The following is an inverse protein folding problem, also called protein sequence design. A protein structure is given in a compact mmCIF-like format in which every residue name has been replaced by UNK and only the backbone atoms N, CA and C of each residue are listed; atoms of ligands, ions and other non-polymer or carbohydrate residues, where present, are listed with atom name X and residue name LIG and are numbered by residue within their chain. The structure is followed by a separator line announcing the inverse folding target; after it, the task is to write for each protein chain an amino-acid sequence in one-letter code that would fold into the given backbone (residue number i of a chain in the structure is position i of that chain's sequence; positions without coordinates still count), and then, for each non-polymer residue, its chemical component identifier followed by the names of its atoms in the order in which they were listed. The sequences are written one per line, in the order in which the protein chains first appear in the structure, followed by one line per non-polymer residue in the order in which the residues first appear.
data_IF_906574334234
#
_entry.id   IF_906574334234
#
_cell.length_a   1.000
_cell.length_b   1.000
_cell.length_c   1.000
_cell.angle_alpha   90.00
_cell.angle_beta   90.00
_cell.angle_gamma   90.00
#
_symmetry.space_group_name_H-M   'P 1'
#
loop_
_entity.id
_entity.type
_entity.pdbx_description
1 polymer ?
#
# COMPACT_ATOMS: atom_id res chain seq x y z
N UNK A 1 12.20 11.67 4.30
CA UNK A 1 12.13 10.21 4.67
C UNK A 1 12.03 9.38 5.77
N UNK A 2 13.53 9.57 6.29
CA UNK A 2 13.79 8.74 7.60
C UNK A 2 12.78 9.21 8.86
N UNK A 3 12.41 10.45 8.83
CA UNK A 3 11.77 11.01 10.15
C UNK A 3 9.97 10.38 9.59
N UNK A 4 9.78 10.25 8.63
CA UNK A 4 8.18 10.27 8.28
C UNK A 4 8.29 8.02 8.67
N UNK A 5 9.30 8.20 8.13
CA UNK A 5 8.79 6.40 8.49
C UNK A 5 9.11 6.26 10.11
N UNK A 6 9.65 6.68 10.40
CA UNK A 6 10.00 6.37 11.94
C UNK A 6 8.70 7.08 12.79
N UNK A 7 8.19 8.02 12.08
CA UNK A 7 6.92 8.99 13.08
C UNK A 7 5.47 7.62 12.46
N UNK A 8 5.34 7.28 11.31
CA UNK A 8 4.68 6.10 11.08
C UNK A 8 4.41 4.99 11.48
N UNK A 9 5.54 4.03 11.95
CA UNK A 9 6.51 2.91 13.26
C UNK A 9 5.59 3.36 14.29
N UNK A 10 6.00 4.89 15.07
CA UNK A 10 5.61 5.08 15.83
C UNK A 10 4.05 5.43 16.02
N UNK A 11 3.26 5.73 15.01
CA UNK A 11 1.23 5.70 15.12
C UNK A 11 1.32 3.99 15.23
N UNK A 12 2.07 2.86 14.34
CA UNK A 12 1.30 2.04 14.39
C UNK A 12 1.31 1.46 15.53
N UNK A 13 2.84 1.44 16.44
CA UNK A 13 2.96 0.94 17.82
C UNK A 13 1.80 1.68 18.43
N UNK A 14 1.59 3.44 18.71
CA UNK A 14 0.65 3.58 19.57
C UNK A 14 -1.29 2.84 19.13
N UNK A 15 -1.36 2.54 17.79
CA UNK A 15 -2.65 2.03 17.84
C UNK A 15 -3.08 0.63 17.99
N UNK A 16 -1.71 -0.50 18.64
CA UNK A 16 -1.82 -1.56 19.14
C UNK A 16 -1.95 -0.97 20.33
N UNK A 17 -1.31 -0.08 20.91
CA UNK A 17 -1.24 -0.22 22.49
C UNK A 17 -2.06 0.13 22.68
N UNK A 18 -2.79 1.93 22.80
CA UNK A 18 -3.79 2.31 23.06
C UNK A 18 -4.96 1.21 23.05
N UNK A 19 -4.87 0.62 21.68
CA UNK A 19 -6.09 0.06 21.14
C UNK A 19 -6.14 -1.18 21.96
N UNK A 20 -5.99 -1.41 23.21
CA UNK A 20 -5.61 -2.19 24.30
C UNK A 20 -6.30 -1.74 25.45
N UNK A 21 -5.15 -0.93 26.13
CA UNK A 21 -5.38 0.60 27.19
C UNK A 21 -7.21 0.81 27.41
N UNK A 22 -7.38 1.62 26.09
CA UNK A 22 -8.49 2.44 26.22
C UNK A 22 -9.71 1.13 25.71
N UNK A 23 -9.61 -0.25 25.34
CA UNK A 23 -10.96 -0.79 25.58
C UNK A 23 -11.07 -1.08 26.61
N UNK A 24 -10.25 -1.77 27.21
CA UNK A 24 -10.74 -2.31 28.66
C UNK A 24 -11.18 -1.42 29.86
N UNK A 25 -11.00 -0.29 29.58
CA UNK A 25 -11.21 0.92 30.44
C UNK A 25 -12.24 1.80 30.33
N UNK A 26 -12.66 2.24 28.78
CA UNK A 26 -13.46 2.98 28.26
C UNK A 26 -13.89 2.55 27.41
N UNK A 27 -14.18 1.21 27.13
CA UNK A 27 -14.88 0.42 25.56
C UNK A 27 -14.43 1.44 24.35
N UNK A 28 -13.40 2.47 24.41
CA UNK A 28 -13.09 2.88 23.06
C UNK A 28 -12.06 1.74 22.34
N UNK A 29 -12.26 1.76 21.06
CA UNK A 29 -11.53 1.46 19.80
C UNK A 29 -10.62 2.24 19.28
N UNK A 30 -9.11 2.15 18.93
CA UNK A 30 -7.63 2.61 18.26
C UNK A 30 -7.71 1.74 17.32
N UNK A 31 -7.68 1.98 15.85
CA UNK A 31 -7.50 1.96 14.34
C UNK A 31 -6.53 2.54 13.58
N UNK A 32 -5.97 2.50 13.03
CA UNK A 32 -5.30 2.76 11.79
C UNK A 32 -5.53 2.31 10.79
N UNK A 33 -5.54 3.22 9.50
CA UNK A 33 -5.87 3.29 7.77
C UNK A 33 -4.19 3.28 7.30
N UNK A 34 -3.63 2.89 6.66
CA UNK A 34 -2.53 2.42 6.22
C UNK A 34 -2.84 2.62 4.52
N UNK A 35 -3.14 4.64 3.79
CA UNK A 35 -3.42 4.07 2.01
C UNK A 35 -2.48 3.61 1.34
N UNK A 36 -2.89 3.24 0.52
CA UNK A 36 -1.98 3.49 -1.03
C UNK A 36 -2.14 4.29 -1.90
N UNK A 37 -1.43 4.43 -2.42
CA UNK A 37 -1.41 5.10 -3.92
C UNK A 37 -3.14 5.78 -4.33
N UNK A 38 -3.28 6.88 -3.41
CA UNK A 38 -4.38 7.93 -3.74
C UNK A 38 -4.82 8.99 -4.79
N UNK A 39 -5.16 9.03 -5.63
CA UNK A 39 -5.41 10.30 -6.66
C UNK A 39 -5.90 11.25 -5.98
N UNK A 40 -5.11 12.19 -6.38
CA UNK A 40 -5.51 13.95 -5.92
C UNK A 40 -5.04 14.40 -4.27
N UNK A 41 -3.71 13.25 -3.91
CA UNK A 41 -3.50 13.31 -3.12
C UNK A 41 -1.83 13.65 -3.87
N UNK A 42 -1.19 14.06 -1.89
CA UNK A 42 0.13 14.23 -2.47
C UNK A 42 0.63 12.87 -2.12
N UNK A 43 0.16 11.83 -1.63
CA UNK A 43 0.55 10.21 -1.71
C UNK A 43 0.17 10.01 -3.03
N UNK A 44 -0.20 10.74 -4.06
CA UNK A 44 -1.18 10.13 -5.49
C UNK A 44 0.06 9.93 -6.60
N UNK A 45 -0.11 9.67 -7.94
CA UNK A 45 0.49 9.71 -9.08
C UNK A 45 0.79 10.60 -8.90
N UNK A 46 0.09 11.77 -8.71
CA UNK A 46 0.68 13.31 -9.53
C UNK A 46 1.60 13.84 -8.09
N UNK A 47 1.21 13.43 -6.86
CA UNK A 47 1.59 14.04 -5.90
C UNK A 47 2.93 14.19 -5.35
N UNK A 48 3.44 14.85 -4.64
CA UNK A 48 5.09 15.08 -4.30
C UNK A 48 5.93 14.11 -3.60
N UNK A 49 5.06 13.29 -2.81
CA UNK A 49 5.78 12.28 -2.02
C UNK A 49 6.21 10.76 -3.04
N UNK A 50 5.27 10.26 -4.25
CA UNK A 50 5.52 9.51 -5.16
C UNK A 50 5.35 9.66 -6.31
N UNK A 51 4.67 10.94 -7.49
CA UNK A 51 4.61 11.02 -8.16
C UNK A 51 6.25 11.36 -9.40
N UNK A 52 7.03 11.22 -8.52
CA UNK A 52 8.42 11.46 -9.71
C UNK A 52 9.14 9.93 -9.95
N UNK A 53 8.66 8.82 -8.23
CA UNK A 53 8.92 8.02 -8.87
C UNK A 53 8.08 6.68 -9.39
N UNK A 54 6.81 6.83 -9.25
CA UNK A 54 5.87 6.23 -10.14
C UNK A 54 5.45 6.88 -11.54
N UNK A 55 5.88 8.03 -11.97
CA UNK A 55 6.06 8.49 -13.53
C UNK A 55 5.99 7.75 -14.41
N UNK A 56 4.93 7.61 -15.39
CA UNK A 56 5.03 6.56 -16.79
C UNK A 56 5.07 5.11 -16.13
N UNK A 57 4.55 4.84 -15.41
CA UNK A 57 4.55 3.30 -14.79
C UNK A 57 2.94 3.13 -15.09
N UNK A 58 2.67 1.76 -15.35
CA UNK A 58 1.12 1.82 -15.61
C UNK A 58 1.01 1.33 -14.01
N UNK A 59 -0.39 1.32 -14.03
CA UNK A 59 -0.50 1.71 -12.51
C UNK A 59 -1.46 -0.38 -12.56
N UNK A 60 -1.46 -0.66 -13.38
CA UNK A 60 -1.59 -2.37 -13.54
C UNK A 60 0.00 -2.58 -12.23
N UNK A 61 0.92 -2.63 -13.07
CA UNK A 61 2.07 -2.73 -12.42
C UNK A 61 2.62 -2.28 -10.89
N UNK A 62 2.00 -1.05 -10.47
CA UNK A 62 2.08 -0.66 -9.04
C UNK A 62 1.05 -1.78 -8.09
N UNK A 63 -0.38 -1.51 -8.84
CA UNK A 63 -1.47 -1.83 -7.92
C UNK A 63 -2.18 -2.87 -8.38
N UNK A 64 -2.48 -4.17 -7.33
CA UNK A 64 -2.81 -5.07 -8.10
C UNK A 64 -4.40 -5.07 -8.25
N UNK A 65 -5.47 -4.15 -7.72
CA UNK A 65 -6.55 -3.90 -8.45
C UNK A 65 -6.34 -2.95 -9.59
N UNK A 66 -5.04 -2.90 -10.19
CA UNK A 66 -5.30 -1.84 -11.64
C UNK A 66 -5.92 -0.53 -11.63
N UNK A 67 -6.33 -0.13 -10.60
CA UNK A 67 -6.32 1.27 -10.81
C UNK A 67 -5.99 2.47 -9.32
N UNK A 68 -5.51 3.54 -9.50
CA UNK A 68 -5.17 4.16 -8.47
C UNK A 68 -6.74 4.51 -7.07
N UNK A 69 -6.20 4.43 -6.21
CA UNK A 69 -7.22 4.71 -4.87
C UNK A 69 -7.88 5.90 -5.07
N UNK A 70 -9.46 6.14 -4.68
CA UNK A 70 -9.82 7.64 -4.48
C UNK A 70 -9.96 7.57 -3.40
N UNK A 71 -10.37 9.32 -2.68
CA UNK A 71 -10.55 9.36 -1.33
C UNK A 71 -11.69 8.84 -0.55
N UNK A 72 -12.45 8.52 -1.59
CA UNK A 72 -13.75 7.64 -1.01
C UNK A 72 -13.68 6.41 -0.96
N UNK A 73 -12.62 5.75 -1.41
CA UNK A 73 -12.23 4.22 -0.65
C UNK A 73 -11.76 4.78 0.98
N UNK A 74 -11.15 5.39 0.86
CA UNK A 74 -10.17 5.66 2.16
C UNK A 74 -11.78 6.23 3.10
N UNK A 75 -12.52 6.92 2.83
CA UNK A 75 -13.64 7.85 3.37
C UNK A 75 -14.47 6.58 3.93
N UNK A 76 -14.81 5.63 3.31
CA UNK A 76 -15.59 4.33 3.03
C UNK A 76 -15.63 3.40 4.20
N UNK A 77 -13.63 3.04 4.34
CA UNK A 77 -12.95 2.94 5.26
C UNK A 77 -13.32 3.35 7.06
N UNK A 78 -12.78 4.14 6.73
CA UNK A 78 -13.17 4.95 7.98
C UNK A 78 -14.54 5.11 8.23
N UNK A 79 -15.68 4.86 7.89
CA UNK A 79 -16.79 5.01 8.27
C UNK A 79 -16.91 3.57 8.99
N UNK A 80 -16.96 2.47 7.98
CA UNK A 80 -16.63 0.93 8.20
C UNK A 80 -15.81 0.70 9.85
N UNK A 81 -14.84 1.61 10.04
CA UNK A 81 -14.77 1.19 11.20
C UNK A 81 -15.21 1.77 12.60
N UNK A 82 -15.70 3.09 12.14
CA UNK A 82 -16.57 4.09 13.22
C UNK A 82 -17.54 3.57 13.69
N UNK A 83 -18.09 2.78 12.09
CA UNK A 83 -19.89 2.26 12.25
C UNK A 83 -19.70 0.58 13.49
N UNK A 84 -20.87 0.33 13.20
CA UNK A 84 -21.36 -0.39 14.31
C UNK A 84 -21.25 -2.41 13.54
N UNK A 85 -20.63 -1.94 11.76
CA UNK A 85 -19.97 -2.84 11.28
C UNK A 85 -18.48 -3.16 11.42
N UNK A 86 -17.67 -2.12 11.77
CA UNK A 86 -16.38 -2.53 12.49
C UNK A 86 -16.13 -2.49 13.96
N UNK A 87 -17.25 -2.73 14.79
CA UNK A 87 -17.49 -2.63 16.20
C UNK A 87 -16.50 -3.75 16.91
N UNK A 88 -15.91 -5.15 16.44
CA UNK A 88 -15.18 -5.65 16.87
C UNK A 88 -13.59 -5.64 16.16
N UNK A 89 -13.66 -4.23 15.50
CA UNK A 89 -12.21 -3.91 15.04
C UNK A 89 -11.19 -2.94 15.94
N UNK A 90 -10.22 -3.49 16.86
CA UNK A 90 -9.76 -2.65 17.00
C UNK A 90 -8.34 -3.22 17.48
N UNK A 91 -7.25 -2.01 17.67
CA UNK A 91 -5.66 -2.35 17.89
C UNK A 91 -5.39 -2.71 16.35
N UNK A 92 -5.65 -2.42 15.61
CA UNK A 92 -5.53 -2.97 13.66
C UNK A 92 -5.04 -1.34 12.85
N UNK A 93 -4.14 -1.83 11.87
CA UNK A 93 -4.10 -0.87 10.77
C UNK A 93 -4.14 -1.37 9.65
N UNK A 94 -5.67 -0.80 9.13
CA UNK A 94 -5.84 -1.73 7.86
C UNK A 94 -5.30 -0.81 6.54
N UNK A 95 -4.71 -1.61 6.06
CA UNK A 95 -4.64 -1.37 4.86
C UNK A 95 -5.42 -1.16 3.81
N UNK A 96 -5.35 0.14 2.74
CA UNK A 96 -6.22 0.40 2.27
C UNK A 96 -5.34 0.70 0.53
N UNK A 97 -4.81 -0.17 -0.15
CA UNK A 97 -4.05 0.32 -1.20
C UNK A 97 -4.14 -0.62 -2.22
N UNK A 98 -5.30 -1.60 -2.28
CA UNK A 98 -5.43 -2.47 -3.17
C UNK A 98 -4.46 -3.64 -3.76
N UNK A 99 -3.80 -3.70 -2.24
CA UNK A 99 -3.29 -4.97 -2.49
C UNK A 99 -1.68 -4.79 -2.55
N UNK A 100 -1.21 -3.42 -2.79
CA UNK A 100 0.24 -3.21 -3.00
C UNK A 100 1.42 -3.32 -2.19
N UNK A 101 0.68 -3.47 -0.30
CA UNK A 101 1.64 -3.99 0.35
C UNK A 101 1.86 -5.25 0.34
N UNK A 102 1.09 -6.00 -0.35
CA UNK A 102 1.52 -7.23 -0.46
C UNK A 102 1.93 -7.86 -1.70
N UNK A 103 2.35 -7.57 -2.75
CA UNK A 103 2.52 -7.39 -4.28
C UNK A 103 3.83 -8.34 -4.11
N UNK A 104 4.63 -8.27 -3.10
CA UNK A 104 6.32 -8.63 -3.12
C UNK A 104 6.40 -9.99 -3.91
N UNK A 105 5.47 -10.80 -3.95
CA UNK A 105 5.32 -12.45 -4.72
C UNK A 105 5.55 -11.90 -6.02
N UNK A 106 4.04 -10.74 -7.02
CA UNK A 106 4.57 -10.52 -8.21
C UNK A 106 5.47 -10.75 -8.32
N UNK A 107 5.88 -9.15 -8.05
CA UNK A 107 6.74 -8.24 -8.40
C UNK A 107 8.43 -9.31 -8.41
N UNK A 108 8.63 -10.40 -7.88
CA UNK A 108 9.21 -11.38 -7.35
C UNK A 108 9.58 -12.03 -9.00
N UNK A 109 8.04 -12.47 -9.30
CA UNK A 109 8.15 -13.06 -10.50
C UNK A 109 8.14 -12.75 -11.56
N UNK A 110 7.62 -11.35 -11.89
CA UNK A 110 7.85 -10.51 -12.91
C UNK A 110 9.31 -9.96 -13.46
N UNK A 111 10.11 -10.05 -11.96
CA UNK A 111 11.97 -9.82 -12.12
C UNK A 111 12.31 -11.08 -12.16
N UNK A 112 11.64 -12.16 -12.15
CA UNK A 112 12.32 -13.38 -12.98
C UNK A 112 12.38 -13.88 -14.04
N UNK A 113 11.19 -13.62 -14.49
CA UNK A 113 10.51 -13.57 -16.24
C UNK A 113 11.40 -13.12 -17.24
N UNK A 114 11.83 -11.23 -16.85
CA UNK A 114 12.36 -10.18 -16.89
C UNK A 114 13.82 -11.17 -17.49
N UNK A 115 14.79 -11.50 -16.40
CA UNK A 115 16.01 -12.19 -16.20
C UNK A 115 15.92 -13.42 -17.03
N UNK A 116 14.70 -14.09 -17.27
CA UNK A 116 15.09 -15.65 -18.21
C UNK A 116 14.59 -14.67 -19.89
N UNK A 117 13.98 -13.78 -20.09
CA UNK A 117 13.77 -12.98 -21.09
C UNK A 117 14.79 -12.57 -21.98
N UNK A 118 15.37 -11.61 -21.05
CA UNK A 118 17.09 -11.34 -21.52
C UNK A 118 18.62 -12.05 -21.93
N UNK A 119 17.76 -13.08 -20.99
CA UNK A 119 18.53 -14.75 -21.25
C UNK A 119 18.83 -15.30 -22.69
N UNK A 120 17.65 -15.11 -22.78
CA UNK A 120 16.77 -15.87 -24.00
C UNK A 120 17.19 -15.15 -24.98
N UNK A 121 17.41 -13.57 -25.32
CA UNK A 121 17.40 -12.98 -26.32
C UNK A 121 19.08 -13.03 -26.59
N UNK A 122 19.87 -12.78 -25.67
CA UNK A 122 21.51 -13.08 -25.95
C UNK A 122 21.83 -14.35 -26.49
N UNK A 123 21.23 -15.33 -26.32
CA UNK A 123 21.89 -16.40 -26.73
C UNK A 123 21.10 -16.67 -28.10
N UNK A 124 21.07 -15.94 -28.79
CA UNK A 124 20.19 -16.03 -30.62
C UNK A 124 21.42 -15.61 -31.14
N UNK A 125 22.26 -16.52 -31.95
CA UNK A 125 23.49 -16.48 -32.76
C UNK A 125 23.11 -15.21 -33.56
N UNK A 126 24.00 -14.20 -34.05
CA UNK A 126 24.19 -13.34 -35.23
C UNK A 126 24.64 -14.53 -36.69
N UNK A 127 23.45 -15.22 -36.98
CA UNK A 127 24.01 -15.67 -38.07
C UNK A 127 23.31 -15.10 -39.20
N UNK A 128 24.03 -13.59 -39.76
CA UNK A 128 24.41 -13.21 -41.16
C UNK A 128 25.82 -12.63 -41.36
N UNK A 129 26.31 -14.01 -41.85
CA UNK A 129 27.99 -13.35 -42.68
C UNK A 129 27.26 -14.19 -44.24
#
# INVERSE_FOLDING_TARGET
QSHATAAKAAIDSLTKTLGVEWAADHQVRVTGIAPGPIAGTEGGPTGRVFGAAIAGQDVADIVPLARWGETHDIGLTALYLSSTAGSYVSSETLAVDGGNWHDAARQFRAGRDLVRGISASRKTPSSKL
#
